data_IF_843630748016
#
_entry.id   IF_843630748016
#
_cell.length_a   1.000
_cell.length_b   1.000
_cell.length_c   1.000
_cell.angle_alpha   90.00
_cell.angle_beta   90.00
_cell.angle_gamma   90.00
#
_symmetry.space_group_name_H-M   'P 1'
#
loop_
_entity.id
_entity.type
_entity.pdbx_description
1 polymer ?
#
# COMPACT_ATOMS: atom_id res chain seq x y z
N UNK A 1 -57.10 15.34 -1.56
CA UNK A 1 -56.10 16.04 -2.21
C UNK A 1 -55.39 15.07 -2.92
N UNK A 2 -54.82 14.92 -4.25
CA UNK A 2 -54.65 13.88 -4.59
C UNK A 2 -53.13 13.55 -4.55
N UNK A 3 -52.49 12.44 -4.37
CA UNK A 3 -51.66 11.97 -4.14
C UNK A 3 -50.61 11.85 -5.84
N UNK A 4 -49.65 12.53 -5.76
CA UNK A 4 -48.80 12.28 -7.12
C UNK A 4 -47.56 11.10 -6.89
N UNK A 5 -47.29 10.44 -7.38
CA UNK A 5 -46.60 9.69 -7.64
C UNK A 5 -45.80 9.63 -8.98
N UNK A 6 -44.45 10.24 -8.67
CA UNK A 6 -43.10 10.17 -9.40
C UNK A 6 -42.81 8.96 -10.53
N UNK A 7 -43.29 8.13 -10.91
CA UNK A 7 -42.50 6.94 -11.65
C UNK A 7 -41.14 7.34 -12.31
N UNK A 8 -39.73 7.18 -11.72
CA UNK A 8 -38.58 7.26 -12.40
C UNK A 8 -38.68 6.14 -12.91
N UNK A 9 -38.78 6.36 -14.47
CA UNK A 9 -38.88 4.95 -15.60
C UNK A 9 -37.13 5.22 -15.98
N UNK A 10 -36.35 4.26 -15.46
CA UNK A 10 -35.26 3.73 -15.77
C UNK A 10 -35.18 3.10 -17.33
N UNK A 11 -34.37 3.95 -18.32
CA UNK A 11 -34.33 3.62 -19.65
C UNK A 11 -33.07 3.06 -19.50
N UNK A 12 -33.18 1.53 -19.86
CA UNK A 12 -32.29 0.45 -19.80
C UNK A 12 -31.93 0.60 -21.17
N UNK A 13 -31.06 1.43 -21.38
CA UNK A 13 -30.65 1.48 -23.04
C UNK A 13 -29.81 -0.17 -23.25
N UNK A 14 -30.06 -0.97 -23.37
CA UNK A 14 -29.50 -2.80 -24.12
C UNK A 14 -29.02 -2.31 -25.09
N UNK A 15 -27.85 -1.90 -25.12
CA UNK A 15 -26.50 -2.34 -26.40
C UNK A 15 -26.46 -3.17 -26.40
N UNK A 16 -26.91 -3.84 -27.73
CA UNK A 16 -26.34 -5.00 -27.71
C UNK A 16 -25.35 -5.21 -28.35
N UNK A 17 -24.09 -6.08 -27.46
CA UNK A 17 -22.94 -6.17 -27.61
C UNK A 17 -22.64 -7.57 -28.42
N UNK A 18 -22.41 -7.57 -29.69
CA UNK A 18 -21.69 -8.58 -30.33
C UNK A 18 -20.20 -9.15 -30.03
N UNK A 19 -20.52 -9.72 -29.55
CA UNK A 19 -18.68 -10.51 -29.02
C UNK A 19 -18.95 -11.68 -29.88
N UNK A 20 -17.75 -11.81 -30.50
CA UNK A 20 -17.25 -13.05 -31.10
C UNK A 20 -15.81 -13.42 -30.80
N UNK A 21 -16.44 -14.81 -30.35
CA UNK A 21 -15.11 -15.29 -30.19
C UNK A 21 -14.88 -16.69 -31.56
N UNK A 22 -13.42 -15.94 -31.81
CA UNK A 22 -12.94 -17.18 -33.08
C UNK A 22 -12.72 -18.31 -32.33
N UNK A 23 -13.40 -19.99 -32.71
CA UNK A 23 -12.72 -21.01 -32.73
C UNK A 23 -12.42 -21.80 -33.82
N UNK A 24 -12.01 -20.73 -35.19
CA UNK A 24 -11.89 -21.28 -36.70
C UNK A 24 -10.09 -21.27 -37.52
N UNK A 25 -9.42 -21.69 -37.33
CA UNK A 25 -8.37 -22.45 -37.94
C UNK A 25 -8.33 -21.84 -39.52
N UNK A 26 -8.90 -21.02 -40.07
CA UNK A 26 -9.05 -20.78 -41.79
C UNK A 26 -9.67 -19.42 -41.80
N UNK A 27 -8.78 -18.27 -41.60
CA UNK A 27 -8.44 -16.79 -42.68
C UNK A 27 -7.13 -16.27 -42.23
N UNK A 28 -6.24 -16.15 -42.70
CA UNK A 28 -4.80 -15.35 -42.37
C UNK A 28 -5.22 -13.85 -41.50
N UNK A 29 -6.11 -13.90 -41.08
CA UNK A 29 -6.26 -12.36 -40.59
C UNK A 29 -5.77 -12.98 -39.06
N UNK A 30 -4.67 -13.00 -39.02
CA UNK A 30 -3.53 -12.81 -37.59
C UNK A 30 -4.14 -11.51 -36.60
N UNK A 31 -4.91 -11.64 -35.29
CA UNK A 31 -5.63 -10.87 -34.51
C UNK A 31 -4.44 -9.37 -34.58
N UNK A 32 -4.90 -7.95 -34.62
CA UNK A 32 -4.46 -6.57 -34.41
C UNK A 32 -4.68 -6.67 -33.32
N UNK A 33 -3.73 -6.91 -32.02
CA UNK A 33 -3.39 -6.33 -30.88
C UNK A 33 -2.75 -5.38 -30.65
N UNK A 34 -3.32 -4.51 -29.88
CA UNK A 34 -2.23 -3.63 -29.39
C UNK A 34 -0.76 -3.52 -28.94
N UNK A 35 0.02 -2.53 -29.33
CA UNK A 35 1.59 -3.35 -29.36
C UNK A 35 1.84 -2.54 -27.65
N UNK A 36 2.17 -3.44 -26.79
CA UNK A 36 3.20 -2.95 -25.78
C UNK A 36 3.59 -1.32 -25.57
N UNK A 37 3.67 -0.77 -24.36
CA UNK A 37 4.17 0.86 -24.71
C UNK A 37 5.10 0.79 -23.49
N UNK A 38 6.23 1.45 -23.89
CA UNK A 38 6.98 2.06 -22.60
C UNK A 38 6.37 3.37 -22.01
N UNK A 39 5.82 3.39 -20.81
CA UNK A 39 5.32 4.52 -19.81
C UNK A 39 6.32 5.78 -19.88
N UNK A 40 7.08 5.31 -20.01
CA UNK A 40 8.50 6.64 -19.89
C UNK A 40 8.29 7.08 -21.70
N UNK A 41 7.75 6.52 -22.28
CA UNK A 41 7.65 6.81 -23.66
C UNK A 41 6.68 6.77 -24.37
N UNK A 42 5.52 7.32 -24.00
CA UNK A 42 4.12 7.06 -24.00
C UNK A 42 3.28 8.29 -25.73
N UNK A 43 2.80 7.32 -26.45
CA UNK A 43 2.45 7.95 -27.47
C UNK A 43 1.72 9.54 -27.46
N UNK A 44 1.56 10.21 -28.32
CA UNK A 44 1.04 11.34 -28.04
C UNK A 44 -0.30 11.69 -27.67
N UNK A 45 -0.41 12.14 -26.63
CA UNK A 45 -1.91 12.14 -25.98
C UNK A 45 -1.99 11.82 -24.82
N UNK A 46 -1.27 10.89 -23.88
CA UNK A 46 -1.02 10.39 -23.17
C UNK A 46 -0.35 10.72 -21.89
N UNK A 47 0.38 11.95 -22.18
CA UNK A 47 1.16 12.62 -21.05
C UNK A 47 1.96 12.18 -19.71
N UNK A 48 2.89 11.45 -20.20
CA UNK A 48 2.92 11.06 -18.60
C UNK A 48 3.71 12.27 -17.55
N UNK A 49 3.23 12.12 -16.24
CA UNK A 49 3.76 12.66 -14.63
C UNK A 49 4.32 11.83 -13.84
N UNK A 50 5.59 12.44 -13.64
CA UNK A 50 5.86 11.79 -12.14
C UNK A 50 5.26 12.85 -11.44
N UNK A 51 4.62 11.86 -9.98
CA UNK A 51 4.48 11.85 -8.96
C UNK A 51 5.10 12.41 -8.61
N UNK A 52 4.77 13.71 -7.01
CA UNK A 52 5.87 14.04 -6.33
C UNK A 52 7.45 14.47 -6.78
N UNK A 53 7.60 14.93 -7.55
CA UNK A 53 8.75 15.54 -8.32
C UNK A 53 8.93 16.72 -6.89
N UNK A 54 10.21 17.11 -7.16
CA UNK A 54 10.87 17.63 -5.74
C UNK A 54 10.60 19.29 -6.12
N UNK A 55 9.91 19.57 -7.11
CA UNK A 55 9.31 21.24 -7.25
C UNK A 55 7.80 21.19 -7.41
N UNK A 56 7.01 19.95 -6.87
CA UNK A 56 5.83 20.29 -6.78
C UNK A 56 5.40 20.78 -5.65
N UNK A 57 4.36 21.85 -5.39
CA UNK A 57 4.24 22.24 -4.26
C UNK A 57 3.38 21.73 -3.32
N UNK A 58 3.86 21.52 -2.05
CA UNK A 58 3.19 20.67 -1.19
C UNK A 58 2.03 20.33 -0.93
N UNK A 59 0.84 21.96 -1.00
CA UNK A 59 -0.62 21.42 -1.67
C UNK A 59 -0.91 20.35 -2.25
N UNK A 60 -0.26 19.87 -3.38
CA UNK A 60 -0.73 18.62 -3.98
C UNK A 60 -0.44 17.65 -3.32
N UNK A 61 0.18 17.24 -2.25
CA UNK A 61 0.58 16.05 -1.21
C UNK A 61 -1.23 16.18 -0.95
N UNK A 62 -2.05 16.80 -0.45
CA UNK A 62 -3.34 17.05 -0.02
C UNK A 62 -4.33 17.05 -0.97
N UNK A 63 -4.09 16.80 -2.09
CA UNK A 63 -4.86 16.80 -2.68
C UNK A 63 -5.80 15.17 -2.54
N UNK A 64 -6.56 14.83 -1.88
CA UNK A 64 -6.93 13.82 -2.09
C UNK A 64 -7.63 13.22 -2.99
N UNK A 65 -8.42 14.05 -4.19
CA UNK A 65 -9.18 13.97 -5.35
C UNK A 65 -7.62 12.80 -6.46
N UNK A 66 -6.56 12.82 -6.19
CA UNK A 66 -5.64 12.81 -6.62
C UNK A 66 -4.12 12.29 -6.45
N UNK A 67 -3.53 12.52 -5.16
CA UNK A 67 -2.63 12.09 -4.14
C UNK A 67 -3.29 10.89 -2.99
N UNK A 68 -3.82 9.72 -3.49
CA UNK A 68 -4.24 8.68 -2.90
C UNK A 68 -4.17 7.41 -3.16
N UNK A 69 -4.34 6.43 -1.99
CA UNK A 69 -3.59 5.02 -2.59
C UNK A 69 -4.09 3.75 -1.91
N UNK A 70 -4.30 2.49 -2.27
CA UNK A 70 -4.52 1.66 -1.89
C UNK A 70 -3.30 0.87 -1.17
N UNK A 71 -3.02 0.32 -0.12
CA UNK A 71 -1.47 -0.59 0.04
C UNK A 71 -1.19 -1.83 -0.70
N UNK A 72 -2.15 -2.08 -0.75
CA UNK A 72 -2.63 -3.48 -1.94
C UNK A 72 -3.02 -3.08 -3.46
N UNK A 73 -3.21 -1.97 -3.85
CA UNK A 73 -3.44 -1.50 -4.99
C UNK A 73 -2.57 -0.22 -5.35
N UNK A 74 -1.18 -0.64 -5.69
CA UNK A 74 -0.20 0.14 -5.71
C UNK A 74 0.15 0.95 -7.07
N UNK A 75 -0.07 -0.08 -7.89
CA UNK A 75 -0.74 -0.19 -9.40
C UNK A 75 -1.78 0.34 -9.30
N UNK A 76 -2.70 1.79 -9.99
CA UNK A 76 -3.87 1.69 -10.09
C UNK A 76 -4.58 2.16 -11.43
N UNK A 77 -5.47 1.93 -11.59
CA UNK A 77 -6.23 2.00 -13.10
C UNK A 77 -7.85 2.09 -12.23
N UNK A 78 -8.16 3.77 -12.60
CA UNK A 78 -9.22 4.42 -12.35
C UNK A 78 -9.88 4.87 -13.99
N UNK A 79 -11.03 3.83 -13.89
CA UNK A 79 -11.93 4.98 -14.88
C UNK A 79 -11.99 6.55 -14.56
N UNK A 80 -11.88 7.36 -15.46
CA UNK A 80 -11.62 8.95 -15.90
C UNK A 80 -12.67 9.19 -16.74
N UNK A 81 -14.01 9.82 -16.77
CA UNK A 81 -15.26 10.04 -17.34
C UNK A 81 -15.55 9.06 -17.64
N UNK A 82 -16.28 8.75 -19.28
CA UNK A 82 -16.63 8.05 -20.00
C UNK A 82 -15.76 6.48 -20.88
N UNK A 83 -14.73 7.80 -21.37
CA UNK A 83 -13.94 7.02 -22.37
C UNK A 83 -12.03 7.06 -22.20
N UNK A 84 -11.96 7.06 -20.88
CA UNK A 84 -10.38 7.22 -20.17
C UNK A 84 -10.08 6.34 -18.82
N UNK A 85 -8.79 6.32 -18.47
CA UNK A 85 -8.49 6.04 -17.69
C UNK A 85 -7.13 6.72 -16.90
N UNK A 86 -7.48 6.65 -15.65
CA UNK A 86 -5.49 7.40 -15.26
C UNK A 86 -4.77 5.99 -14.86
N UNK A 87 -3.98 6.00 -15.28
CA UNK A 87 -2.83 4.82 -14.92
C UNK A 87 -2.29 5.24 -13.66
N UNK A 88 -1.54 4.70 -12.59
CA UNK A 88 -1.17 5.15 -11.69
C UNK A 88 0.20 4.51 -10.75
N UNK A 89 1.10 4.50 -10.69
CA UNK A 89 2.06 3.47 -9.75
C UNK A 89 2.68 4.30 -8.53
N UNK A 90 2.10 4.16 -7.28
CA UNK A 90 2.75 4.52 -6.09
C UNK A 90 3.34 3.78 -5.78
N UNK A 91 4.85 4.14 -6.18
CA UNK A 91 5.87 2.74 -5.64
C UNK A 91 7.40 3.81 -6.23
N UNK A 92 8.31 3.69 -5.14
CA UNK A 92 9.83 4.16 -5.09
C UNK A 92 10.24 3.67 -6.40
N UNK A 93 10.17 2.28 -6.86
CA UNK A 93 10.75 1.95 -7.93
C UNK A 93 9.60 1.40 -9.09
N UNK A 94 9.75 1.56 -10.18
CA UNK A 94 9.38 1.31 -11.14
C UNK A 94 8.84 0.13 -11.25
N UNK A 95 7.93 -0.82 -12.19
CA UNK A 95 7.62 -2.08 -12.96
C UNK A 95 7.59 -2.58 -14.40
N UNK A 96 8.35 -3.49 -14.06
CA UNK A 96 8.01 -4.03 -15.97
C UNK A 96 7.30 -5.07 -16.46
N UNK A 97 6.91 -5.16 -17.52
CA UNK A 97 5.87 -6.34 -18.04
C UNK A 97 4.18 -6.23 -17.46
N UNK A 98 3.84 -5.02 -16.89
CA UNK A 98 2.86 -4.53 -16.45
C UNK A 98 1.60 -5.00 -17.02
N UNK A 99 0.48 -5.72 -17.35
CA UNK A 99 -0.50 -5.84 -18.05
C UNK A 99 -1.67 -5.81 -17.11
N UNK A 100 -2.80 -4.51 -17.68
CA UNK A 100 -3.78 -3.94 -18.15
C UNK A 100 -4.94 -5.08 -18.15
N UNK A 101 -5.98 -5.49 -17.49
CA UNK A 101 -6.74 -6.24 -17.89
C UNK A 101 -7.83 -5.74 -17.88
N UNK A 102 -9.30 -5.49 -18.85
CA UNK A 102 -10.50 -4.89 -18.60
C UNK A 102 -11.41 -6.37 -18.36
N UNK A 103 -13.04 -6.02 -17.79
CA UNK A 103 -13.55 -7.22 -17.57
C UNK A 103 -14.96 -6.12 -18.31
N UNK A 104 -16.00 -6.46 -18.45
CA UNK A 104 -17.19 -5.59 -18.84
C UNK A 104 -17.82 -6.62 -17.82
N UNK A 105 -18.93 -5.98 -17.64
CA UNK A 105 -20.29 -6.61 -16.36
C UNK A 105 -21.46 -7.26 -17.46
N UNK A 106 -21.32 -7.57 -18.17
CA UNK A 106 -22.15 -8.27 -19.39
C UNK A 106 -21.16 -9.35 -20.32
N UNK A 107 -19.92 -9.52 -19.93
CA UNK A 107 -19.09 -10.27 -20.30
C UNK A 107 -18.00 -10.73 -19.57
N UNK A 108 -17.88 -12.42 -18.87
CA UNK A 108 -17.36 -12.46 -17.85
C UNK A 108 -15.84 -13.39 -17.88
N UNK A 109 -15.34 -12.82 -18.89
CA UNK A 109 -14.15 -13.00 -18.93
C UNK A 109 -13.48 -12.06 -19.44
N UNK A 110 -12.25 -11.22 -18.81
CA UNK A 110 -11.50 -10.41 -18.64
C UNK A 110 -10.70 -10.33 -19.98
N UNK A 111 -10.06 -9.43 -20.42
CA UNK A 111 -9.17 -9.23 -21.85
C UNK A 111 -7.87 -8.25 -21.63
N UNK A 112 -7.12 -8.39 -22.13
CA UNK A 112 -5.82 -6.83 -22.33
C UNK A 112 -6.68 -5.88 -23.00
N UNK A 113 -5.92 -5.01 -22.14
CA UNK A 113 -6.32 -3.66 -22.79
C UNK A 113 -5.16 -2.75 -22.71
N UNK A 114 -4.50 -3.12 -22.12
CA UNK A 114 -2.80 -2.28 -21.81
C UNK A 114 -1.69 -3.50 -21.40
N UNK A 115 -0.53 -3.14 -22.69
CA UNK A 115 0.68 -4.05 -21.93
C UNK A 115 1.68 -2.47 -22.16
N UNK A 116 2.07 -2.85 -20.62
CA UNK A 116 3.58 -1.49 -20.34
C UNK A 116 4.66 -2.57 -20.03
N UNK A 117 5.97 -2.17 -21.28
CA UNK A 117 7.06 -2.75 -20.95
C UNK A 117 7.51 -2.75 -19.57
N UNK A 118 7.27 -1.03 -18.89
CA UNK A 118 7.96 -0.17 -18.03
C UNK A 118 7.39 0.56 -17.81
N UNK A 119 6.95 0.83 -16.65
CA UNK A 119 6.17 2.25 -15.71
C UNK A 119 7.13 2.47 -14.73
N UNK A 120 7.59 3.83 -14.94
CA UNK A 120 8.77 4.13 -13.62
C UNK A 120 7.65 4.59 -12.46
N UNK A 121 8.68 4.69 -11.34
CA UNK A 121 8.69 5.41 -10.21
C UNK A 121 7.75 6.53 -9.84
N UNK A 122 6.78 6.44 -9.11
CA UNK A 122 5.78 7.23 -8.85
C UNK A 122 5.18 7.92 -10.11
N UNK A 123 4.81 6.59 -11.29
CA UNK A 123 3.89 7.60 -12.58
C UNK A 123 2.69 7.36 -12.44
N UNK A 124 2.10 8.54 -13.24
CA UNK A 124 0.81 8.82 -13.82
C UNK A 124 0.70 9.04 -15.06
N UNK A 125 0.15 8.46 -15.96
CA UNK A 125 -0.61 8.76 -17.21
C UNK A 125 -1.93 8.95 -17.40
N UNK A 126 -2.72 9.36 -18.75
CA UNK A 126 -4.24 9.11 -19.04
C UNK A 126 -4.22 8.77 -20.15
N UNK A 127 -5.10 7.75 -20.01
CA UNK A 127 -4.88 6.91 -21.53
C UNK A 127 -6.65 6.85 -22.19
N UNK A 128 -6.60 6.65 -23.63
CA UNK A 128 -8.05 6.67 -23.87
C UNK A 128 -8.18 5.22 -23.82
N UNK A 129 -9.40 4.96 -23.41
CA UNK A 129 -10.00 3.20 -23.67
C UNK A 129 -9.78 2.63 -24.89
N UNK A 130 -9.32 1.65 -25.02
CA UNK A 130 -9.36 1.20 -26.80
C UNK A 130 -11.06 0.71 -26.84
N UNK A 131 -11.80 0.57 -26.25
CA UNK A 131 -12.80 0.14 -26.38
C UNK A 131 -13.72 0.79 -26.73
N UNK A 132 -13.20 2.13 -27.02
CA UNK A 132 -14.33 3.22 -27.31
C UNK A 132 -13.96 3.99 -28.59
N UNK A 133 -12.89 3.53 -29.54
CA UNK A 133 -11.69 4.43 -30.24
C UNK A 133 -12.16 3.21 -31.49
N UNK A 134 -12.84 2.16 -31.64
CA UNK A 134 -13.16 0.99 -32.74
C UNK A 134 -13.25 -0.07 -31.99
N UNK A 135 -13.94 -0.93 -33.24
CA UNK A 135 -13.98 -2.63 -33.08
C UNK A 135 -12.77 -2.77 -32.98
N UNK A 136 -12.33 -3.55 -32.10
CA UNK A 136 -10.51 -4.19 -31.86
C UNK A 136 -10.68 -5.73 -31.52
N UNK A 137 -9.90 -6.28 -31.54
CA UNK A 137 -9.52 -7.91 -30.97
C UNK A 137 -8.50 -7.91 -29.75
N UNK A 138 -9.13 -8.08 -28.87
CA UNK A 138 -8.05 -8.27 -27.63
C UNK A 138 -8.18 -9.72 -27.31
N UNK A 139 -6.44 -9.74 -26.55
CA UNK A 139 -6.23 -10.60 -26.31
C UNK A 139 -6.69 -11.34 -24.68
N UNK A 140 -7.43 -12.77 -24.62
CA UNK A 140 -7.83 -13.41 -23.33
C UNK A 140 -6.47 -14.09 -22.91
N UNK A 141 -7.08 -14.31 -21.15
CA UNK A 141 -5.92 -15.03 -20.40
C UNK A 141 -5.41 -16.25 -21.13
N UNK A 142 -6.22 -16.82 -21.66
CA UNK A 142 -5.62 -18.32 -22.63
C UNK A 142 -5.25 -18.26 -23.57
N UNK A 143 -4.79 -16.68 -23.99
CA UNK A 143 -3.99 -16.19 -25.18
C UNK A 143 -4.91 -16.45 -26.72
N UNK A 144 -6.57 -16.62 -26.68
CA UNK A 144 -7.40 -16.70 -27.56
C UNK A 144 -7.60 -14.97 -28.00
N UNK A 145 -8.22 -14.85 -28.69
CA UNK A 145 -8.62 -13.48 -29.51
C UNK A 145 -10.02 -13.21 -29.11
N UNK A 146 -10.42 -12.04 -28.93
CA UNK A 146 -12.37 -11.49 -28.26
C UNK A 146 -12.18 -10.34 -29.35
N UNK A 147 -13.22 -10.35 -30.35
CA UNK A 147 -13.73 -8.84 -31.32
C UNK A 147 -14.41 -8.67 -30.21
N UNK A 148 -14.34 -7.10 -29.68
CA UNK A 148 -15.75 -6.17 -29.68
C UNK A 148 -15.90 -4.89 -30.22
N UNK A 149 -17.23 -5.04 -30.35
CA UNK A 149 -17.40 -3.71 -31.23
C UNK A 149 -17.27 -2.58 -30.40
N UNK A 150 -17.20 -1.45 -31.02
CA UNK A 150 -16.80 0.29 -30.67
C UNK A 150 -17.97 0.30 -28.86
N UNK A 151 -17.92 0.19 -28.31
CA UNK A 151 -18.92 0.97 -27.14
C UNK A 151 -18.83 2.27 -27.13
N UNK A 152 -20.19 3.08 -27.05
CA UNK A 152 -20.10 4.55 -26.95
C UNK A 152 -19.77 5.46 -25.40
N UNK A 153 -19.00 4.74 -25.07
CA UNK A 153 -18.46 5.01 -23.25
C UNK A 153 -19.39 4.21 -22.04
N UNK A 154 -18.37 4.47 -20.98
CA UNK A 154 -18.57 3.96 -19.86
C UNK A 154 -19.27 4.28 -18.76
N UNK A 155 -20.45 3.87 -18.02
CA UNK A 155 -20.74 3.81 -16.79
C UNK A 155 -20.01 3.96 -15.41
N UNK A 156 -20.01 4.68 -14.38
CA UNK A 156 -19.50 3.69 -13.58
C UNK A 156 -19.78 2.60 -12.99
N UNK A 157 -18.85 1.53 -12.95
CA UNK A 157 -19.03 -0.03 -12.70
C UNK A 157 -19.55 -1.14 -13.83
N UNK A 158 -19.41 -0.41 -15.38
CA UNK A 158 -19.69 -1.18 -16.38
C UNK A 158 -18.13 -2.03 -16.77
N UNK A 159 -16.79 -0.89 -16.34
CA UNK A 159 -15.83 -2.11 -17.06
C UNK A 159 -15.07 -2.11 -15.43
N UNK A 160 -14.09 -3.07 -15.36
CA UNK A 160 -13.80 -3.12 -14.08
C UNK A 160 -12.02 -3.88 -14.78
N UNK A 161 -11.16 -3.15 -13.51
CA UNK A 161 -9.88 -3.30 -14.21
C UNK A 161 -9.21 -3.98 -13.18
N UNK A 162 -8.27 -5.32 -13.65
CA UNK A 162 -7.10 -5.79 -12.90
C UNK A 162 -6.01 -5.37 -13.48
N UNK A 163 -4.80 -5.97 -12.69
CA UNK A 163 -3.35 -5.71 -13.17
C UNK A 163 -2.69 -6.77 -12.57
N UNK A 164 -1.78 -7.48 -13.84
CA UNK A 164 -0.74 -8.42 -13.43
C UNK A 164 0.66 -7.94 -13.82
N UNK A 165 1.69 -8.83 -13.23
CA UNK A 165 2.99 -8.48 -14.06
C UNK A 165 3.83 -9.60 -13.10
N UNK A 166 4.84 -9.91 -13.88
CA UNK A 166 6.10 -10.93 -13.93
C UNK A 166 6.98 -10.25 -12.88
N UNK A 167 6.77 -9.06 -12.80
CA UNK A 167 7.78 -8.21 -12.17
C UNK A 167 8.04 -8.93 -10.22
N UNK A 168 9.52 -9.58 -10.18
CA UNK A 168 9.20 -9.53 -8.65
C UNK A 168 8.36 -8.86 -7.51
N UNK A 169 9.02 -7.80 -7.78
CA UNK A 169 8.25 -6.21 -6.59
C UNK A 169 7.05 -6.25 -7.07
N UNK A 170 6.21 -6.62 -7.89
CA UNK A 170 4.43 -6.88 -8.48
C UNK A 170 4.34 -7.95 -7.21
N UNK A 171 4.86 -8.64 -7.72
CA UNK A 171 4.41 -9.79 -6.55
C UNK A 171 4.44 -10.06 -5.24
N UNK A 172 5.52 -9.25 -4.61
CA UNK A 172 5.67 -8.69 -3.14
C UNK A 172 4.74 -7.96 -2.90
N UNK A 173 4.17 -6.81 -3.93
CA UNK A 173 3.03 -6.09 -3.60
C UNK A 173 1.68 -7.15 -3.29
N UNK A 174 1.21 -7.83 -4.59
CA UNK A 174 0.26 -8.94 -3.60
C UNK A 174 0.11 -9.88 -3.21
N UNK A 175 1.28 -9.49 -2.15
CA UNK A 175 1.39 -10.04 -0.57
C UNK A 175 0.92 -9.23 0.40
N UNK A 176 0.50 -7.89 0.27
CA UNK A 176 0.00 -6.72 1.15
C UNK A 176 -1.25 -7.44 1.58
N UNK A 177 -1.95 -8.39 2.31
CA UNK A 177 -3.55 -7.98 2.72
C UNK A 177 -4.37 -7.01 3.08
N UNK A 178 -3.39 -5.54 3.85
CA UNK A 178 -3.87 -4.89 4.04
C UNK A 178 -4.82 -3.95 3.15
N UNK A 179 -5.70 -3.48 2.91
CA UNK A 179 -6.89 -2.68 1.91
C UNK A 179 -7.00 -0.91 2.27
N UNK A 180 -5.92 -0.79 3.60
CA UNK A 180 -5.92 0.55 3.96
C UNK A 180 -5.91 1.33 2.72
N UNK A 181 -6.44 2.70 2.89
CA UNK A 181 -6.66 4.08 1.96
C UNK A 181 -5.64 4.59 2.67
N UNK A 182 -4.43 5.04 2.27
CA UNK A 182 -3.93 6.11 2.39
C UNK A 182 -3.85 7.39 1.91
N UNK A 183 -4.13 8.63 2.84
CA UNK A 183 -4.24 10.19 2.42
C UNK A 183 -2.89 10.37 3.08
N UNK A 184 -2.53 11.84 2.71
CA UNK A 184 -2.00 13.26 3.18
C UNK A 184 -2.97 13.78 3.78
N UNK A 185 -2.63 14.21 5.11
CA UNK A 185 -3.39 15.71 5.84
C UNK A 185 -2.69 16.71 6.22
N UNK A 186 -3.18 18.17 5.88
CA UNK A 186 -2.60 19.04 6.53
C UNK A 186 -3.01 19.76 7.50
N UNK A 187 -4.42 18.90 7.49
CA UNK A 187 -5.31 19.57 8.78
C UNK A 187 -4.73 19.57 10.58
N UNK A 188 -3.92 18.58 10.43
CA UNK A 188 -3.09 19.13 12.09
C UNK A 188 -1.93 20.35 11.64
N UNK A 189 -1.04 19.99 10.18
CA UNK A 189 -0.58 21.16 9.96
C UNK A 189 -1.15 22.58 10.35
N UNK A 190 -2.15 22.47 9.67
CA UNK A 190 -2.89 23.89 9.35
C UNK A 190 -3.44 24.21 11.15
N UNK A 191 -3.60 23.53 12.11
CA UNK A 191 -4.35 23.63 13.17
C UNK A 191 -3.42 24.00 14.39
N UNK A 192 -2.08 23.14 14.17
CA UNK A 192 -0.87 23.58 14.87
C UNK A 192 0.65 23.10 14.07
N UNK A 193 0.37 23.89 13.38
CA UNK A 193 1.81 24.43 12.49
C UNK A 193 3.64 24.63 13.24
N UNK A 194 3.41 24.75 14.33
CA UNK A 194 4.73 24.61 15.56
C UNK A 194 5.09 22.96 15.44
N UNK A 195 3.53 22.06 15.66
CA UNK A 195 3.63 20.95 15.78
C UNK A 195 3.72 20.23 15.07
N UNK A 196 2.91 20.45 13.79
CA UNK A 196 3.48 19.48 12.81
C UNK A 196 3.78 20.08 11.43
N UNK A 197 4.16 19.84 10.43
CA UNK A 197 5.34 20.38 9.44
C UNK A 197 4.77 19.62 8.15
N UNK A 198 4.57 20.35 6.80
CA UNK A 198 4.05 20.41 5.95
C UNK A 198 4.40 19.11 5.73
N UNK A 199 3.71 17.96 4.76
CA UNK A 199 4.07 16.88 3.89
C UNK A 199 4.86 17.75 3.02
N UNK A 200 6.01 17.40 2.50
CA UNK A 200 6.58 17.87 1.08
C UNK A 200 6.74 16.71 0.41
N UNK A 201 7.12 16.81 -0.79
CA UNK A 201 6.82 15.46 -2.20
C UNK A 201 8.21 14.62 -1.20
N UNK A 202 9.33 14.98 -0.80
CA UNK A 202 10.39 13.72 -0.51
C UNK A 202 10.11 13.21 0.16
N UNK A 203 9.40 13.75 1.33
CA UNK A 203 9.02 12.84 2.69
C UNK A 203 8.07 12.46 2.19
N UNK A 204 6.68 12.38 1.29
CA UNK A 204 5.55 11.63 1.06
C UNK A 204 5.96 10.55 0.32
N UNK A 205 7.51 10.61 -0.59
CA UNK A 205 7.93 9.49 -1.31
C UNK A 205 8.80 8.03 -0.11
N UNK A 206 9.04 9.14 0.94
CA UNK A 206 9.42 8.27 1.74
C UNK A 206 8.17 7.41 3.00
N UNK A 207 7.74 8.21 2.97
CA UNK A 207 6.39 7.89 3.87
C UNK A 207 5.69 6.52 2.93
N UNK A 208 5.71 6.85 1.52
CA UNK A 208 4.88 6.20 0.78
C UNK A 208 5.87 4.39 0.80
N UNK A 209 7.03 4.64 0.98
CA UNK A 209 7.93 3.62 0.85
C UNK A 209 8.25 3.31 2.05
N UNK A 210 7.86 3.28 3.18
CA UNK A 210 7.75 3.09 4.73
C UNK A 210 6.39 2.32 4.82
N UNK A 211 5.23 2.79 4.38
CA UNK A 211 4.07 2.45 4.70
C UNK A 211 3.90 0.75 3.69
N UNK A 212 4.38 0.79 2.82
CA UNK A 212 4.35 -0.37 1.57
C UNK A 212 5.45 -1.42 2.53
N UNK A 213 6.39 -1.31 3.04
CA UNK A 213 7.52 -2.22 3.83
C UNK A 213 6.30 -2.54 4.79
N UNK A 214 6.21 -1.48 6.06
CA UNK A 214 5.28 -1.98 7.11
C UNK A 214 3.53 -2.80 7.06
N UNK A 215 3.27 -2.45 5.54
CA UNK A 215 1.61 -2.97 5.22
C UNK A 215 2.42 -4.64 4.84
N UNK A 216 4.02 -4.80 4.00
CA UNK A 216 4.08 -6.04 3.45
C UNK A 216 4.50 -6.77 5.37
N UNK A 217 5.26 -6.11 5.74
CA UNK A 217 5.42 -7.04 7.27
C UNK A 217 4.44 -7.35 8.56
N UNK A 218 3.57 -6.60 8.36
CA UNK A 218 2.45 -6.93 9.12
C UNK A 218 1.85 -7.76 8.18
N UNK A 219 1.63 -8.19 7.09
CA UNK A 219 0.44 -9.13 6.41
C UNK A 219 1.41 -10.47 6.50
N UNK A 220 2.94 -10.76 6.75
CA UNK A 220 4.17 -11.60 7.04
C UNK A 220 3.43 -12.62 7.72
N UNK A 221 3.43 -14.25 6.81
CA UNK A 221 3.10 -15.10 7.78
C UNK A 221 3.51 -14.89 9.35
N UNK A 222 4.91 -14.82 9.03
CA UNK A 222 5.71 -14.99 10.22
C UNK A 222 5.39 -13.99 11.72
N UNK A 223 5.17 -12.66 11.13
CA UNK A 223 4.32 -11.47 11.91
C UNK A 223 2.90 -11.80 12.37
N UNK A 224 1.95 -12.62 11.64
CA UNK A 224 1.01 -13.12 11.89
C UNK A 224 1.25 -14.18 12.91
N UNK A 225 2.16 -15.60 12.60
CA UNK A 225 1.97 -16.32 13.93
C UNK A 225 3.04 -15.85 15.06
N UNK A 226 3.58 -15.06 15.19
CA UNK A 226 4.31 -14.24 16.03
C UNK A 226 2.73 -13.42 16.68
N UNK A 227 2.40 -12.99 16.01
CA UNK A 227 1.25 -11.97 16.49
C UNK A 227 0.16 -12.79 17.76
N UNK A 228 -0.59 -13.91 16.87
CA UNK A 228 -1.20 -14.47 17.43
C UNK A 228 -0.86 -15.86 18.82
N UNK A 229 0.64 -15.84 18.57
CA UNK A 229 1.27 -17.01 19.97
C UNK A 229 2.08 -15.24 20.48
N UNK A 230 1.96 -14.38 20.83
CA UNK A 230 3.12 -13.73 21.14
C UNK A 230 3.59 -14.00 23.07
N UNK A 231 2.56 -14.89 23.48
CA UNK A 231 3.50 -15.57 24.67
C UNK A 231 4.44 -16.49 24.15
N UNK A 232 4.09 -17.29 23.10
CA UNK A 232 5.73 -17.60 22.34
C UNK A 232 6.58 -16.62 22.69
N UNK A 233 6.13 -15.39 21.66
CA UNK A 233 7.53 -14.54 21.97
C UNK A 233 8.05 -13.98 22.62
N UNK A 234 7.35 -13.96 23.95
CA UNK A 234 8.16 -13.32 25.02
C UNK A 234 9.29 -13.97 25.62
N UNK A 235 8.69 -15.33 25.28
CA UNK A 235 9.57 -16.13 26.19
C UNK A 235 10.87 -16.54 25.25
N UNK A 236 10.79 -16.42 24.25
CA UNK A 236 11.74 -16.74 22.84
C UNK A 236 12.90 -15.21 23.26
N UNK A 237 12.38 -14.03 23.02
CA UNK A 237 12.76 -12.70 23.40
C UNK A 237 13.56 -12.80 24.53
N UNK A 238 13.03 -13.19 25.92
CA UNK A 238 13.73 -13.55 27.04
C UNK A 238 14.72 -14.75 26.89
N UNK A 239 14.89 -15.28 26.63
CA UNK A 239 15.80 -16.12 26.02
C UNK A 239 17.13 -15.54 25.22
N UNK A 240 16.42 -15.27 23.99
CA UNK A 240 17.93 -14.47 23.28
C UNK A 240 18.78 -13.83 23.86
N UNK A 241 17.91 -12.92 25.09
CA UNK A 241 18.72 -11.64 26.01
C UNK A 241 19.31 -12.51 27.02
N UNK A 242 18.97 -13.33 27.54
CA UNK A 242 19.58 -14.04 28.35
C UNK A 242 19.07 -13.70 30.21
N UNK A 243 17.59 -12.94 30.17
CA UNK A 243 16.77 -12.58 31.05
C UNK A 243 15.85 -13.52 31.21
N UNK A 244 14.79 -13.33 32.51
CA UNK A 244 13.64 -13.93 32.66
C UNK A 244 12.33 -12.95 31.63
N UNK A 245 11.50 -13.69 31.93
CA UNK A 245 10.51 -12.88 31.07
C UNK A 245 9.69 -12.09 32.13
N UNK A 246 9.61 -10.59 31.74
CA UNK A 246 9.15 -9.40 32.11
C UNK A 246 7.92 -8.78 31.76
N UNK A 247 6.82 -7.86 32.73
CA UNK A 247 5.61 -7.58 32.06
C UNK A 247 4.84 -8.41 31.65
N UNK A 248 4.16 -7.73 30.49
CA UNK A 248 2.73 -8.88 30.12
C UNK A 248 3.07 -9.73 29.44
N UNK A 249 2.54 -10.71 29.88
CA UNK A 249 3.13 -12.39 29.16
C UNK A 249 1.86 -12.81 27.86
N UNK A 250 1.01 -12.10 27.57
CA UNK A 250 0.41 -11.99 26.60
C UNK A 250 -0.14 -10.79 25.86
N UNK A 251 -0.70 -10.60 25.28
CA UNK A 251 -1.63 -9.30 24.58
C UNK A 251 -2.70 -8.92 25.49
N UNK A 252 -2.85 -7.79 25.93
CA UNK A 252 -3.97 -7.26 26.68
C UNK A 252 -4.49 -5.44 26.15
N UNK A 253 -5.88 -5.59 26.96
CA UNK A 253 -6.11 -4.63 26.43
C UNK A 253 -6.12 -3.11 26.83
N UNK A 254 -7.30 -2.65 26.75
CA UNK A 254 -7.04 -1.01 27.28
C UNK A 254 -7.64 -0.64 28.39
N UNK A 255 -7.90 -2.20 29.52
CA UNK A 255 -8.59 -1.79 30.73
C UNK A 255 -7.05 -1.08 31.32
N UNK A 256 -7.35 -0.62 32.79
CA UNK A 256 -6.18 -0.52 33.28
C UNK A 256 -5.61 -1.38 34.34
N UNK A 257 -4.05 -1.07 33.81
CA UNK A 257 -3.25 -2.28 34.89
C UNK A 257 -3.44 -2.44 35.98
N UNK A 258 -3.85 -2.93 37.26
CA UNK A 258 -3.65 -2.89 38.59
C UNK A 258 -3.01 -3.81 38.94
N UNK A 259 -1.55 -3.21 39.77
CA UNK A 259 -0.56 -4.02 40.15
C UNK A 259 -0.53 -5.00 39.47
N UNK A 260 0.01 -5.31 38.17
CA UNK A 260 0.48 -6.33 37.02
C UNK A 260 -0.44 -7.24 36.84
N UNK A 261 -2.10 -7.21 37.37
CA UNK A 261 -2.91 -7.54 36.95
C UNK A 261 -3.26 -6.82 35.45
N UNK A 262 -3.24 -7.68 34.20
CA UNK A 262 -3.89 -7.03 33.03
C UNK A 262 -5.12 -8.15 32.46
N UNK A 263 -5.76 -7.13 31.63
CA UNK A 263 -6.81 -7.83 30.68
C UNK A 263 -6.62 -8.64 29.58
N UNK A 264 -5.67 -9.63 29.85
CA UNK A 264 -5.34 -10.73 28.68
C UNK A 264 -6.80 -11.12 27.64
N UNK A 265 -5.86 -10.99 26.19
CA UNK A 265 -7.30 -11.33 25.32
C UNK A 265 -6.75 -12.37 25.29
N UNK A 266 -8.42 -12.93 24.63
CA UNK A 266 -8.90 -14.43 24.36
C UNK A 266 -8.09 -14.42 23.05
N UNK A 267 -7.90 -16.06 22.66
CA UNK A 267 -7.19 -16.19 21.19
C UNK A 267 -7.81 -15.68 20.03
N UNK A 268 -9.58 -15.40 20.33
CA UNK A 268 -10.65 -15.21 19.28
C UNK A 268 -10.15 -13.32 19.35
N UNK A 269 -10.37 -12.75 20.56
CA UNK A 269 -10.11 -11.40 20.44
C UNK A 269 -9.02 -11.22 19.39
N UNK A 270 -7.67 -11.55 19.97
CA UNK A 270 -5.92 -11.34 19.37
C UNK A 270 -6.27 -11.41 17.80
N UNK A 271 -7.06 -12.41 17.19
CA UNK A 271 -7.34 -12.78 15.85
C UNK A 271 -7.71 -11.73 15.69
N UNK A 272 -8.92 -11.16 15.91
CA UNK A 272 -10.06 -10.06 15.92
C UNK A 272 -8.97 -8.57 15.78
N UNK A 273 -7.92 -8.28 17.41
CA UNK A 273 -7.03 -7.49 16.59
C UNK A 273 -6.30 -7.31 15.24
N UNK A 274 -5.45 -8.54 14.84
CA UNK A 274 -4.93 -8.40 14.32
C UNK A 274 -5.74 -8.42 12.78
N UNK A 275 -6.65 -9.11 12.69
CA UNK A 275 -7.24 -8.24 11.36
C UNK A 275 -7.97 -6.69 11.46
N UNK A 276 -7.93 -5.85 12.60
CA UNK A 276 -7.67 -4.06 12.40
C UNK A 276 -6.49 -3.98 12.31
N UNK A 277 -5.65 -4.50 12.70
CA UNK A 277 -4.30 -4.15 11.92
C UNK A 277 -4.41 -4.07 10.29
N UNK A 278 -4.61 -5.01 9.73
CA UNK A 278 -4.97 -5.27 8.98
C UNK A 278 -6.07 -4.63 7.87
N UNK A 279 -6.84 -3.61 7.78
CA UNK A 279 -7.94 -3.93 7.80
C UNK A 279 -8.04 -3.21 6.65
N UNK A 280 -9.64 -1.95 6.35
CA UNK A 280 -9.58 -1.27 4.97
C UNK A 280 -9.85 0.32 5.41
N UNK A 281 -9.74 0.45 6.43
CA UNK A 281 -9.70 1.83 7.11
C UNK A 281 -8.78 2.75 6.57
N UNK A 282 -9.14 4.24 6.45
CA UNK A 282 -8.11 5.16 5.98
C UNK A 282 -7.09 5.64 6.95
N UNK A 283 -5.98 6.08 6.18
CA UNK A 283 -4.72 6.20 7.42
C UNK A 283 -4.52 7.51 7.06
N UNK A 284 -4.79 9.01 7.50
CA UNK A 284 -4.12 10.18 7.31
C UNK A 284 -2.73 10.18 7.71
N UNK A 285 -1.90 10.01 6.49
CA UNK A 285 -0.26 10.49 7.24
C UNK A 285 0.34 11.73 7.74
N UNK A 286 0.77 12.03 8.59
CA UNK A 286 1.81 13.42 8.68
C UNK A 286 2.67 13.24 9.07
N UNK A 287 3.59 14.41 9.05
CA UNK A 287 4.76 14.56 9.99
C UNK A 287 4.94 15.70 11.14
N UNK A 288 5.49 15.83 12.27
CA UNK A 288 5.79 16.29 13.47
C UNK A 288 7.31 16.89 13.55
N UNK A 289 7.43 17.96 13.55
CA UNK A 289 8.80 19.00 13.54
C UNK A 289 9.43 18.83 14.67
N UNK A 290 9.65 17.87 15.63
CA UNK A 290 10.76 17.76 16.61
C UNK A 290 9.70 17.33 17.99
N UNK A 291 7.94 17.74 17.80
CA UNK A 291 7.60 17.06 19.25
C UNK A 291 6.98 15.95 18.91
N UNK A 292 6.28 15.38 19.87
CA UNK A 292 5.89 13.65 20.05
C UNK A 292 5.39 13.48 18.77
N UNK A 293 5.79 12.07 18.37
CA UNK A 293 4.39 11.79 17.41
C UNK A 293 3.00 11.29 17.73
N UNK A 294 1.91 11.40 17.47
CA UNK A 294 0.83 11.21 17.55
C UNK A 294 0.31 10.51 16.64
N UNK A 295 -1.11 9.79 16.92
CA UNK A 295 -1.99 8.48 16.43
C UNK A 295 -3.37 8.75 16.99
N UNK A 296 -4.20 8.29 16.47
CA UNK A 296 -5.80 7.89 16.68
C UNK A 296 -6.54 8.36 15.85
N UNK A 297 -7.70 7.51 15.73
CA UNK A 297 -8.89 7.91 14.88
C UNK A 297 -8.18 7.02 13.51
N UNK A 298 -8.57 8.22 12.23
CA UNK A 298 -7.62 7.77 10.88
C UNK A 298 -6.56 9.04 11.22
N UNK A 299 -6.02 8.75 12.14
CA UNK A 299 -4.42 9.39 11.73
C UNK A 299 -3.56 8.88 12.45
N UNK A 300 -2.09 9.39 11.74
CA UNK A 300 -0.80 8.56 12.82
C UNK A 300 0.03 9.14 12.01
N UNK A 301 1.00 9.75 12.70
CA UNK A 301 2.15 10.65 12.35
C UNK A 301 3.25 9.99 12.80
N UNK A 302 4.94 10.58 11.98
CA UNK A 302 6.04 10.50 12.20
C UNK A 302 7.04 11.18 12.41
N UNK A 303 8.15 11.35 12.92
CA UNK A 303 9.24 12.26 12.90
C UNK A 303 9.90 11.98 11.35
N UNK A 304 10.30 13.09 11.28
CA UNK A 304 10.89 13.75 9.72
C UNK A 304 12.39 12.98 10.09
N UNK A 305 13.17 12.79 10.70
CA UNK A 305 14.32 11.82 11.06
C UNK A 305 13.56 10.32 10.88
N UNK A 306 12.48 10.12 11.23
CA UNK A 306 11.93 8.71 11.10
C UNK A 306 11.72 7.79 9.68
N UNK A 307 10.96 9.06 9.11
CA UNK A 307 10.61 9.06 7.40
C UNK A 307 11.90 8.90 6.96
N UNK A 308 13.25 9.63 6.76
CA UNK A 308 14.17 9.37 5.72
C UNK A 308 15.35 8.81 6.55
N UNK A 309 15.27 8.54 8.01
CA UNK A 309 16.74 7.55 8.23
C UNK A 309 16.08 6.20 9.14
N UNK A 310 15.37 6.08 10.12
CA UNK A 310 15.30 5.27 11.28
C UNK A 310 14.45 4.07 10.50
N UNK A 311 13.63 4.14 9.74
CA UNK A 311 12.49 3.36 8.96
C UNK A 311 13.33 2.49 8.31
N UNK A 312 14.61 2.58 7.67
CA UNK A 312 15.70 1.76 6.99
C UNK A 312 16.37 1.19 7.49
N UNK A 313 16.42 1.42 8.76
CA UNK A 313 17.45 0.90 9.87
C UNK A 313 16.18 -0.17 10.74
N UNK A 314 14.97 -0.27 10.25
CA UNK A 314 14.18 -1.07 11.11
C UNK A 314 13.06 -0.78 12.30
N UNK A 315 14.36 0.89 12.88
CA UNK A 315 13.59 1.52 14.15
C UNK A 315 11.73 1.81 13.56
N UNK A 316 11.00 0.62 13.75
CA UNK A 316 9.45 1.11 13.36
C UNK A 316 8.73 1.05 14.79
N UNK A 317 9.19 1.48 16.14
CA UNK A 317 8.81 1.37 17.17
C UNK A 317 7.59 2.22 17.75
N UNK A 318 8.21 3.82 17.26
CA UNK A 318 7.38 5.03 17.14
C UNK A 318 6.27 4.28 16.33
N UNK A 319 6.49 4.31 14.95
CA UNK A 319 5.11 4.15 13.89
C UNK A 319 4.41 2.90 14.37
N UNK A 320 4.79 1.94 14.92
CA UNK A 320 4.17 0.64 15.60
C UNK A 320 3.03 1.50 16.90
N UNK A 321 3.58 2.02 17.97
CA UNK A 321 3.10 2.85 18.68
C UNK A 321 1.93 3.81 18.44
N UNK A 322 1.74 4.66 17.40
CA UNK A 322 1.17 5.55 16.74
C UNK A 322 0.08 5.46 16.15
N UNK A 323 0.51 3.81 15.69
CA UNK A 323 -0.60 2.89 14.78
C UNK A 323 -1.47 1.91 15.23
N UNK A 324 -0.69 1.83 16.67
CA UNK A 324 -1.33 1.05 17.40
C UNK A 324 -3.06 1.91 18.24
N UNK A 325 -2.54 3.57 18.20
CA UNK A 325 -3.27 4.49 18.96
C UNK A 325 -4.63 4.20 17.27
N UNK A 326 -3.93 4.44 16.27
CA UNK A 326 -4.56 3.93 15.01
C UNK A 326 -5.76 3.09 15.16
N UNK A 327 -5.12 2.27 15.45
CA UNK A 327 -5.92 0.50 16.02
C UNK A 327 -6.71 0.61 16.95
N UNK A 328 -7.11 1.82 17.76
CA UNK A 328 -8.18 1.93 18.52
C UNK A 328 -7.58 1.20 19.96
N UNK A 329 -5.79 1.30 19.91
CA UNK A 329 -5.46 1.03 21.65
C UNK A 329 -4.52 2.38 22.12
N UNK A 330 -5.14 2.39 23.47
CA UNK A 330 -4.20 3.37 24.75
C UNK A 330 -3.00 3.25 25.34
N UNK A 331 -2.30 3.87 25.83
CA UNK A 331 -1.35 3.40 26.55
C UNK A 331 -1.53 2.29 27.56
N UNK A 332 -2.79 2.20 28.08
CA UNK A 332 -2.95 1.02 29.01
C UNK A 332 -2.99 -0.38 28.21
N UNK A 333 -2.72 -0.37 26.99
CA UNK A 333 -2.54 -1.44 26.38
C UNK A 333 -0.72 -1.92 26.00
N UNK A 334 -0.51 -2.92 26.04
CA UNK A 334 1.09 -3.44 25.56
C UNK A 334 0.63 -3.33 23.59
N UNK A 335 -0.20 -3.01 23.05
CA UNK A 335 -0.02 -2.77 22.14
C UNK A 335 -0.01 -1.31 21.51
N UNK A 336 -0.18 -0.65 22.29
CA UNK A 336 -0.05 1.06 22.01
C UNK A 336 1.32 1.34 23.69
N UNK A 337 1.91 0.90 24.22
CA UNK A 337 2.74 1.09 25.04
C UNK A 337 3.99 0.08 25.40
N UNK A 338 5.26 0.24 25.88
CA UNK A 338 6.55 -0.36 25.47
C UNK A 338 7.14 -0.56 27.05
N UNK A 339 6.22 -0.16 28.20
CA UNK A 339 7.31 -0.04 29.57
C UNK A 339 6.84 -0.79 30.15
N UNK A 340 6.19 -2.32 29.45
CA UNK A 340 5.95 -3.41 30.12
C UNK A 340 6.57 -5.08 29.60
N UNK A 341 8.34 -4.69 29.32
CA UNK A 341 9.17 -6.05 28.88
C UNK A 341 8.78 -5.96 27.37
N UNK A 342 8.55 -5.22 27.01
CA UNK A 342 8.29 -5.46 25.64
C UNK A 342 6.65 -5.28 25.12
N UNK A 343 6.34 -5.18 24.21
CA UNK A 343 4.76 -5.38 23.90
C UNK A 343 4.88 -4.50 21.78
N UNK A 344 4.13 -4.58 21.07
CA UNK A 344 4.10 -4.32 19.49
C UNK A 344 5.32 -3.28 19.59
N UNK A 345 5.64 -2.64 19.93
CA UNK A 345 6.21 -1.76 19.61
C UNK A 345 7.73 -2.43 19.26
N UNK A 346 8.04 -3.25 20.45
CA UNK A 346 9.33 -3.78 20.20
C UNK A 346 9.20 -5.07 19.24
N UNK A 347 8.47 -5.77 19.14
CA UNK A 347 8.14 -7.16 18.34
C UNK A 347 7.90 -6.80 16.80
N UNK A 348 7.25 -5.60 16.69
CA UNK A 348 7.77 -5.42 15.31
C UNK A 348 8.69 -4.41 14.73
N UNK A 349 9.53 -4.22 15.45
CA UNK A 349 10.68 -3.30 15.52
C UNK A 349 12.04 -4.56 14.80
N UNK A 350 11.83 -5.36 15.75
CA UNK A 350 12.66 -6.52 15.76
C UNK A 350 12.00 -7.24 14.49
N UNK A 351 10.90 -7.70 14.41
CA UNK A 351 10.62 -8.81 12.65
C UNK A 351 10.89 -7.46 11.64
N UNK A 352 10.44 -6.39 11.97
CA UNK A 352 11.30 -5.59 10.90
C UNK A 352 12.62 -5.47 10.28
N UNK A 353 13.45 -5.42 11.34
CA UNK A 353 15.08 -5.70 11.51
C UNK A 353 15.34 -6.99 10.87
N UNK A 354 14.32 -8.17 11.35
CA UNK A 354 14.14 -9.51 10.32
C UNK A 354 14.71 -9.35 8.79
N UNK A 355 13.44 -8.74 9.03
CA UNK A 355 13.04 -8.66 7.00
C UNK A 355 14.09 -7.61 6.36
N UNK A 356 14.68 -6.65 7.42
CA UNK A 356 15.95 -6.27 6.52
C UNK A 356 17.04 -6.98 6.63
N UNK A 357 17.29 -7.67 7.58
CA UNK A 357 17.98 -8.83 7.97
C UNK A 357 18.27 -9.73 6.15
N UNK A 358 17.25 -9.98 6.30
CA UNK A 358 16.98 -11.43 5.17
C UNK A 358 16.54 -10.27 3.70
N UNK A 359 16.56 -9.18 3.65
CA UNK A 359 16.68 -8.66 2.65
C UNK A 359 14.56 -8.61 1.43
N UNK A 360 14.19 -9.01 2.51
CA UNK A 360 12.67 -9.65 2.28
C UNK A 360 11.35 -8.57 2.10
N UNK A 361 11.97 -7.50 2.86
CA UNK A 361 10.95 -6.13 2.43
C UNK A 361 10.95 -5.80 0.42
N UNK A 362 9.43 -5.34 0.57
CA UNK A 362 9.52 -4.65 -0.86
C UNK A 362 10.87 -3.67 -1.07
N UNK A 363 11.90 -2.72 -0.07
CA UNK A 363 12.24 -1.75 -0.08
C UNK A 363 13.42 -2.35 0.71
N UNK A 364 14.70 -2.21 0.69
CA UNK A 364 15.73 -2.57 1.55
C UNK A 364 16.84 -1.44 1.37
N UNK A 365 17.02 -0.30 0.21
CA UNK A 365 17.72 0.61 0.19
C UNK A 365 17.45 1.45 -0.24
N UNK A 366 17.82 2.43 0.94
CA UNK A 366 17.44 3.90 1.13
C UNK A 366 17.57 4.76 -0.32
N UNK A 367 18.68 4.28 -1.36
CA UNK A 367 19.51 4.74 -2.54
C UNK A 367 17.80 4.52 -3.90
N UNK A 368 17.14 4.03 -3.55
CA UNK A 368 16.21 4.03 -4.21
C UNK A 368 15.37 5.47 -4.13
N UNK A 369 15.55 6.37 -3.19
CA UNK A 369 14.86 7.37 -3.50
C UNK A 369 16.17 8.71 -3.65
N UNK A 370 17.25 8.38 -3.59
CA UNK A 370 18.41 9.43 -4.18
C UNK A 370 18.46 10.26 -5.61
N UNK A 371 17.80 9.94 -6.29
CA UNK A 371 17.83 10.96 -7.64
C UNK A 371 16.87 12.30 -6.88
N UNK A 372 16.25 12.75 -5.77
CA UNK A 372 15.20 13.40 -5.03
C UNK A 372 16.30 14.00 -4.27
N UNK A 373 16.30 15.16 -3.84
CA UNK A 373 17.15 15.97 -3.37
C UNK A 373 16.78 16.35 -1.87
N UNK A 374 16.88 15.26 -0.97
CA UNK A 374 16.41 15.03 0.52
C UNK A 374 17.13 16.10 0.86
N UNK A 375 18.30 16.98 0.64
CA UNK A 375 19.07 18.13 1.20
C UNK A 375 18.43 19.26 1.32
N UNK A 376 17.26 19.66 0.49
CA UNK A 376 16.35 21.18 0.59
C UNK A 376 16.02 21.17 1.15
N UNK A 377 15.13 20.19 1.71
CA UNK A 377 14.01 19.54 2.81
C UNK A 377 14.38 19.58 4.43
N UNK A 378 15.53 18.74 4.10
CA UNK A 378 16.04 18.33 5.62
C UNK A 378 16.75 19.86 6.08
N UNK A 379 16.77 19.90 7.55
CA UNK A 379 17.87 20.86 8.30
C UNK A 379 19.18 20.46 8.84
N UNK A 380 19.08 19.09 8.24
CA UNK A 380 20.62 18.67 8.63
C UNK A 380 21.18 17.79 7.16
N UNK A 381 22.58 17.45 6.87
CA UNK A 381 23.12 17.03 6.04
C UNK A 381 22.68 15.15 6.41
N UNK A 382 21.99 15.01 4.71
CA UNK A 382 21.47 13.35 4.97
C UNK A 382 22.99 12.67 5.08
N UNK A 383 22.62 11.98 5.85
CA UNK A 383 23.93 10.77 5.81
C UNK A 383 23.12 9.24 5.59
N UNK A 384 23.48 8.19 4.51
CA UNK A 384 22.83 6.70 4.09
C UNK A 384 22.97 6.61 5.67
N UNK A 385 21.22 5.86 5.95
CA UNK A 385 21.81 5.13 6.76
C UNK A 385 22.38 3.86 7.00
N UNK A 386 22.67 3.04 7.78
CA UNK A 386 23.18 1.56 7.69
C UNK A 386 22.71 1.24 8.87
N UNK A 387 22.03 0.09 7.93
CA UNK A 387 21.31 -1.29 8.85
C UNK A 387 22.46 -2.63 9.30
N UNK A 388 22.73 -2.96 10.62
CA UNK A 388 22.61 -3.74 11.14
C UNK A 388 21.85 -4.13 12.27
N UNK A 389 21.61 -5.81 12.23
CA UNK A 389 20.81 -6.40 13.30
C UNK A 389 21.61 -6.62 14.40
N UNK A 390 21.12 -6.52 15.23
CA UNK A 390 21.31 -6.87 16.37
C UNK A 390 21.51 -8.59 16.76
N UNK A 391 22.83 -9.88 16.93
CA UNK A 391 22.88 -10.78 17.07
C UNK A 391 21.62 -11.60 18.37
N UNK A 392 21.10 -10.47 19.06
CA UNK A 392 20.17 -11.39 20.14
C UNK A 392 19.05 -10.87 19.39
N UNK A 393 18.37 -10.24 18.11
CA UNK A 393 17.70 -9.95 17.90
C UNK A 393 16.60 -11.88 17.55
N UNK A 394 15.39 -11.78 18.32
CA UNK A 394 15.14 -13.27 18.71
C UNK A 394 14.35 -14.06 17.35
N UNK A 395 13.70 -12.89 16.63
CA UNK A 395 14.08 -13.78 14.63
C UNK A 395 15.04 -14.64 14.26
N UNK A 396 16.02 -13.64 14.67
CA UNK A 396 17.38 -14.52 13.66
C UNK A 396 17.80 -15.30 14.72
N UNK A 397 17.86 -15.27 15.95
CA UNK A 397 18.34 -16.22 16.70
C UNK A 397 17.24 -17.94 16.55
N UNK A 398 16.30 -17.59 16.53
CA UNK A 398 14.95 -18.47 16.33
C UNK A 398 15.32 -19.08 14.02
N UNK A 399 15.56 -18.26 13.72
CA UNK A 399 15.22 -18.51 12.36
C UNK A 399 16.47 -18.75 11.57
N UNK A 400 17.43 -17.88 12.06
CA UNK A 400 18.75 -18.34 11.97
C UNK A 400 18.78 -18.00 10.19
N UNK A 401 18.24 -16.89 9.76
CA UNK A 401 18.45 -16.94 8.30
C UNK A 401 17.43 -17.13 7.39
N UNK A 402 16.73 -17.79 7.27
CA UNK A 402 15.42 -18.48 7.09
C UNK A 402 14.07 -17.83 7.00
N UNK A 403 13.02 -18.29 6.45
CA UNK A 403 11.70 -17.71 6.61
C UNK A 403 11.58 -16.16 5.78
N UNK A 404 11.91 -16.09 4.58
CA UNK A 404 11.56 -15.03 3.35
C UNK A 404 10.08 -15.34 3.07
N UNK A 405 8.97 -14.37 2.95
CA UNK A 405 8.29 -14.92 2.25
C UNK A 405 8.08 -15.65 0.70
N UNK A 406 8.24 -17.01 0.89
CA UNK A 406 7.79 -17.46 -0.41
C UNK A 406 6.74 -17.19 -1.29
#
# INVERSE_FOLDING_TARGET
MKNIYFYFLVFTICSCLFIRCSDNDSSDDKPNYQVAMDADNLPKGNEPITMFEDDESPTKMYDNQNRWFRVNQLMQVIQKGKDSVQVSLYSPVGLKDVKVYAKLSSYDKRFLIYEFTNVPAFHRSFHQLPLVNGKHDYKLENGKAVTIDKIGGFNSGEIEFSVESTDTLFAKFKKIKSKRLVLFSDQYHIADPEKFLPMNPVLAKEAIAMIINFSYAISHPLYYDTFINFDRYKREQAAANGTDVNGALNWHGNDKDIDGVYDYLTKAQIEQVYNTYIDSRTLHMAMVGGENAWGGGDFASHWESDYISEHWKGEMSVWSHEYSHHSGYSHSSNLAYSGQGGGQQEMLKEFYQYLIYLKDLPFNDPDILKGYTKIKYLNRIYVKPIFTINPKNPFLVKYKGDGKWK
#
